data_IF_468246300580
#
_entry.id   IF_468246300580
#
_cell.length_a   1.000
_cell.length_b   1.000
_cell.length_c   1.000
_cell.angle_alpha   90.00
_cell.angle_beta   90.00
_cell.angle_gamma   90.00
#
_symmetry.space_group_name_H-M   'P 1'
#
loop_
_entity.id
_entity.type
_entity.pdbx_description
1 polymer ?
#
# COMPACT_ATOMS: atom_id res chain seq x y z
N UNK A 1 -6.06 0.50 -16.45
CA UNK A 1 -6.47 0.81 -14.83
C UNK A 1 -5.42 -0.59 -14.07
N UNK A 2 -5.34 -0.43 -13.17
CA UNK A 2 -4.10 -1.45 -12.83
C UNK A 2 -4.34 -1.98 -11.23
N UNK A 3 -4.91 -3.06 -10.78
CA UNK A 3 -4.81 -3.49 -9.55
C UNK A 3 -3.70 -3.50 -9.09
N UNK A 4 -3.30 -3.33 -7.79
CA UNK A 4 -2.23 -3.06 -6.92
C UNK A 4 -2.23 -3.64 -5.49
N UNK A 5 -1.35 -4.64 -5.00
CA UNK A 5 -1.53 -5.26 -3.69
C UNK A 5 -0.01 -4.57 -3.18
N UNK A 6 -0.37 -4.28 -1.90
CA UNK A 6 0.43 -3.98 -1.11
C UNK A 6 0.50 -4.55 0.46
N UNK A 7 1.33 -5.44 0.83
CA UNK A 7 1.37 -6.27 2.30
C UNK A 7 2.29 -5.32 3.20
N UNK A 8 1.99 -5.45 4.70
CA UNK A 8 2.89 -5.04 5.73
C UNK A 8 3.92 -5.66 5.59
N UNK A 9 4.95 -5.09 5.82
CA UNK A 9 6.13 -6.06 5.97
C UNK A 9 6.01 -7.18 7.36
N UNK A 10 6.73 -8.36 7.01
CA UNK A 10 6.38 -9.78 7.68
C UNK A 10 4.82 -10.07 8.31
N UNK A 11 3.64 -9.45 7.25
CA UNK A 11 2.46 -9.92 7.24
C UNK A 11 1.48 -9.20 8.45
N UNK A 12 2.16 -8.59 9.58
CA UNK A 12 1.95 -7.77 10.84
C UNK A 12 0.31 -6.79 10.74
N UNK A 13 -0.46 -7.45 11.44
CA UNK A 13 -1.50 -6.63 11.31
C UNK A 13 -1.94 -5.24 11.70
N UNK A 14 -0.99 -4.69 11.19
CA UNK A 14 -0.90 -3.27 11.70
C UNK A 14 -2.04 -2.30 10.60
N UNK A 15 -2.84 -2.97 9.46
CA UNK A 15 -3.71 -1.84 9.19
C UNK A 15 -4.80 -1.83 10.33
N UNK A 16 -5.35 -3.05 11.20
CA UNK A 16 -6.21 -3.18 11.70
C UNK A 16 -6.27 -1.79 12.71
N UNK A 17 -4.84 -0.86 12.91
CA UNK A 17 -5.02 0.27 13.68
C UNK A 17 -4.66 1.80 12.96
N UNK A 18 -3.76 1.32 11.91
CA UNK A 18 -3.27 2.04 10.75
C UNK A 18 -4.09 2.57 9.28
N UNK A 19 -5.43 1.52 9.71
CA UNK A 19 -5.48 1.09 8.39
C UNK A 19 -6.15 2.95 7.54
N UNK A 20 -6.88 3.43 8.59
CA UNK A 20 -7.83 4.93 8.15
C UNK A 20 -6.55 6.09 7.93
N UNK A 21 -5.85 6.41 8.65
CA UNK A 21 -4.60 6.72 8.37
C UNK A 21 -4.04 6.74 6.88
N UNK A 22 -3.56 5.27 6.58
CA UNK A 22 -3.17 4.85 5.22
C UNK A 22 -3.82 5.17 4.11
N UNK A 23 -5.38 5.37 4.34
CA UNK A 23 -6.30 5.30 3.55
C UNK A 23 -6.07 6.73 3.05
N UNK A 24 -6.22 7.77 4.27
CA UNK A 24 -6.63 8.77 3.78
C UNK A 24 -4.94 9.54 3.17
N UNK A 25 -3.82 8.98 3.60
CA UNK A 25 -2.94 9.15 2.96
C UNK A 25 -2.61 8.99 1.68
N UNK A 26 -3.36 7.53 1.09
CA UNK A 26 -3.02 6.73 -0.12
C UNK A 26 -4.23 8.52 -1.25
N UNK A 27 -5.34 9.05 -0.46
CA UNK A 27 -6.20 9.55 -1.14
C UNK A 27 -5.55 10.88 -1.26
N UNK A 28 -4.54 11.45 -0.51
CA UNK A 28 -3.70 12.70 -0.86
C UNK A 28 -3.04 11.97 -1.82
N UNK A 29 -1.95 11.43 -1.64
CA UNK A 29 -1.37 11.04 -3.29
C UNK A 29 -2.14 11.05 -4.52
N UNK A 30 -3.45 10.34 -4.31
CA UNK A 30 -4.17 10.58 -5.46
C UNK A 30 -4.10 12.23 -5.96
N UNK A 31 -4.95 12.62 -4.94
CA UNK A 31 -5.10 13.91 -5.28
C UNK A 31 -3.35 14.91 -6.40
N UNK A 32 -2.31 14.89 -5.40
CA UNK A 32 -1.49 15.18 -5.73
C UNK A 32 -0.51 14.80 -7.26
N UNK A 33 -1.13 13.69 -7.36
CA UNK A 33 -0.04 12.90 -8.35
C UNK A 33 -0.92 12.81 -9.50
N UNK A 34 -2.20 12.87 -9.60
CA UNK A 34 -3.04 13.69 -10.49
C UNK A 34 -3.63 11.93 -11.25
N UNK A 35 -3.62 10.64 -10.06
CA UNK A 35 -4.47 9.57 -10.43
C UNK A 35 -5.56 9.50 -9.83
N UNK A 36 -6.55 8.34 -9.98
CA UNK A 36 -7.55 8.26 -9.19
C UNK A 36 -7.83 6.74 -8.77
N UNK A 37 -7.98 6.64 -7.09
CA UNK A 37 -7.94 5.10 -6.87
C UNK A 37 -9.71 5.08 -7.28
N UNK A 38 -10.12 3.72 -7.85
CA UNK A 38 -11.38 3.55 -8.39
C UNK A 38 -12.21 2.38 -7.01
N UNK A 39 -11.46 1.51 -6.47
CA UNK A 39 -11.51 0.77 -5.45
C UNK A 39 -10.24 0.23 -4.50
N UNK A 40 -10.57 0.52 -2.94
CA UNK A 40 -9.70 0.61 -2.12
C UNK A 40 -10.09 -0.86 -1.32
N UNK A 41 -9.95 -1.62 -0.92
CA UNK A 41 -10.09 -2.60 0.17
C UNK A 41 -8.51 -2.51 1.16
N UNK A 42 -8.67 -2.28 2.41
CA UNK A 42 -8.22 -2.46 3.32
C UNK A 42 -8.05 -3.53 4.40
N UNK A 43 -7.68 -4.77 4.26
CA UNK A 43 -7.83 -5.97 5.53
C UNK A 43 -6.69 -5.45 6.62
N UNK A 44 -6.26 -6.86 6.84
CA UNK A 44 -5.62 -6.41 8.68
C UNK A 44 -4.18 -6.30 8.24
N UNK A 45 -3.64 -6.97 6.64
CA UNK A 45 -2.51 -6.99 6.51
C UNK A 45 -1.56 -6.34 5.19
N UNK A 46 -3.00 -6.26 4.63
CA UNK A 46 -2.45 -5.95 3.63
C UNK A 46 -3.76 -4.86 2.43
N UNK A 47 -3.20 -4.04 1.11
CA UNK A 47 -4.54 -3.04 0.92
C UNK A 47 -4.52 -3.07 -0.47
N UNK A 48 -6.00 -3.41 -0.79
CA UNK A 48 -5.68 -3.71 -2.43
C UNK A 48 -6.33 -2.60 -3.40
N UNK A 49 -5.77 -2.05 -4.32
CA UNK A 49 -6.45 -0.85 -5.10
C UNK A 49 -6.63 -1.31 -6.22
N UNK A 50 -7.33 -0.52 -7.06
CA UNK A 50 -7.60 -0.52 -8.48
C UNK A 50 -7.37 0.82 -8.59
N UNK A 51 -6.17 1.12 -9.75
CA UNK A 51 -5.91 2.88 -9.64
C UNK A 51 -5.83 2.75 -11.24
N UNK A 52 -6.72 4.33 -12.25
CA UNK A 52 -6.82 4.39 -12.76
C UNK A 52 -6.27 5.67 -13.08
N UNK A 53 -4.83 6.01 -14.02
CA UNK A 53 -4.11 6.52 -14.66
C UNK A 53 -3.77 6.57 -16.13
N UNK A 54 -3.15 8.10 -16.41
CA UNK A 54 -2.86 8.88 -17.87
C UNK A 54 -1.21 7.70 -18.21
N UNK A 55 -1.41 7.36 -19.81
CA UNK A 55 -0.53 6.26 -19.86
C UNK A 55 1.23 7.02 -20.04
N UNK A 56 1.16 8.48 -19.56
CA UNK A 56 2.56 8.91 -19.39
C UNK A 56 2.75 8.57 -17.86
N UNK A 57 1.71 7.90 -16.96
CA UNK A 57 2.70 7.70 -15.65
C UNK A 57 2.72 6.25 -16.16
N UNK A 58 4.15 5.60 -15.45
CA UNK A 58 4.46 4.18 -15.18
C UNK A 58 3.78 3.60 -13.93
N UNK A 59 3.25 2.46 -14.04
CA UNK A 59 2.69 1.54 -13.13
C UNK A 59 4.11 1.86 -11.63
N UNK A 60 5.68 1.75 -11.73
CA UNK A 60 6.29 1.50 -11.38
C UNK A 60 6.27 2.78 -10.46
N UNK A 61 6.30 3.63 -11.02
CA UNK A 61 6.17 5.48 -10.50
C UNK A 61 4.69 5.23 -9.40
N UNK A 62 3.52 4.70 -10.13
CA UNK A 62 2.73 4.65 -8.79
C UNK A 62 3.20 4.16 -7.51
N UNK A 63 3.50 2.51 -7.91
CA UNK A 63 3.81 1.95 -6.70
C UNK A 63 4.84 3.06 -5.50
N UNK A 64 6.68 3.50 -6.19
CA UNK A 64 6.72 4.34 -5.57
C UNK A 64 6.09 4.72 -5.04
N UNK A 65 5.04 6.29 -5.36
CA UNK A 65 4.69 7.11 -4.87
C UNK A 65 4.10 6.82 -3.18
N UNK A 66 3.01 5.38 -3.62
CA UNK A 66 2.12 5.18 -2.57
C UNK A 66 3.03 4.09 -1.37
N UNK A 67 4.23 3.90 -1.99
CA UNK A 67 5.10 3.07 -0.91
C UNK A 67 5.81 3.98 -0.01
N UNK A 68 6.38 5.01 -1.02
CA UNK A 68 7.55 5.59 -0.11
C UNK A 68 6.87 6.91 0.54
N UNK A 69 5.36 7.60 -0.39
CA UNK A 69 4.84 8.93 1.13
C UNK A 69 4.17 8.24 1.58
N UNK A 70 3.66 6.73 1.32
CA UNK A 70 2.43 6.86 2.44
C UNK A 70 3.91 6.00 4.25
N UNK A 71 4.74 5.41 3.54
CA UNK A 71 5.86 5.22 4.70
C UNK A 71 5.85 6.19 5.64
N UNK A 72 6.92 7.43 4.89
CA UNK A 72 7.04 8.48 5.60
C UNK A 72 6.15 9.23 6.05
N UNK A 73 4.82 9.39 5.52
CA UNK A 73 3.98 9.84 6.65
C UNK A 73 3.04 9.13 7.71
N UNK A 74 3.24 8.20 7.49
CA UNK A 74 2.63 7.34 8.59
C UNK A 74 3.94 7.16 10.40
N UNK A 75 4.81 7.28 9.45
CA UNK A 75 5.94 7.72 10.65
C UNK A 75 6.02 9.10 11.41
N UNK A 76 5.86 9.92 10.51
CA UNK A 76 6.17 11.19 11.13
C UNK A 76 4.18 11.67 11.63
N UNK A 77 3.51 11.13 11.24
CA UNK A 77 1.79 12.07 11.79
C UNK A 77 1.60 11.10 13.26
N UNK A 78 0.98 11.65 13.91
CA UNK A 78 0.38 11.79 15.39
C UNK A 78 0.63 10.81 16.39
N UNK A 79 2.32 10.88 17.00
CA UNK A 79 3.13 10.19 17.15
C UNK A 79 3.55 8.52 16.59
N UNK A 80 3.32 8.03 15.75
CA UNK A 80 3.59 6.94 15.71
C UNK A 80 4.20 6.44 15.43
N UNK A 81 5.37 6.89 15.46
CA UNK A 81 6.89 6.85 15.84
C UNK A 81 7.43 5.60 16.49
N UNK A 82 6.42 5.29 17.71
CA UNK A 82 6.35 5.27 19.10
C UNK A 82 6.40 3.82 18.70
N UNK A 83 5.26 3.56 18.46
CA UNK A 83 4.30 2.43 18.10
C UNK A 83 4.90 1.72 16.90
N UNK A 84 5.50 1.86 15.55
CA UNK A 84 6.09 1.83 14.83
C UNK A 84 7.17 1.05 15.24
N UNK A 85 8.39 2.14 15.86
CA UNK A 85 9.58 1.22 16.51
C UNK A 85 9.59 -0.18 16.94
N UNK A 86 8.17 -0.23 18.06
CA UNK A 86 8.11 -1.81 18.24
C UNK A 86 8.36 -2.95 17.33
N UNK A 87 7.77 -2.47 16.25
CA UNK A 87 7.57 -3.64 15.21
C UNK A 87 8.79 -3.69 14.00
N UNK A 88 9.48 -1.97 13.83
CA UNK A 88 10.22 -1.88 12.79
C UNK A 88 11.62 -1.58 13.16
N UNK A 89 12.06 -1.34 14.29
CA UNK A 89 12.74 -1.27 15.36
C UNK A 89 14.77 -0.54 14.60
N UNK A 90 14.74 -1.19 13.57
CA UNK A 90 16.39 -0.41 12.90
C UNK A 90 16.20 -0.15 11.80
N UNK A 91 14.27 0.18 11.08
CA UNK A 91 14.49 0.76 9.66
C UNK A 91 13.28 1.14 10.03
N UNK A 92 12.59 2.48 9.19
CA UNK A 92 11.69 3.31 8.89
C UNK A 92 10.93 2.95 7.58
N UNK A 93 10.09 1.40 8.24
CA UNK A 93 9.43 0.89 6.65
C UNK A 93 8.15 0.60 7.81
N UNK A 94 7.18 0.33 6.43
CA UNK A 94 5.98 -0.09 6.35
C UNK A 94 5.58 -1.42 5.47
N UNK A 95 5.95 -1.25 4.34
CA UNK A 95 5.63 -2.38 3.37
C UNK A 95 6.79 -3.62 3.12
N UNK A 96 6.04 -4.65 2.50
CA UNK A 96 6.96 -5.65 2.18
C UNK A 96 7.72 -4.89 0.81
N UNK A 97 8.71 -6.05 0.40
CA UNK A 97 9.42 -5.08 -0.48
C UNK A 97 8.95 -5.28 -1.86
N UNK A 98 8.33 -6.22 -2.27
CA UNK A 98 7.54 -6.67 -3.60
C UNK A 98 6.03 -5.58 -3.76
N UNK A 99 5.32 -5.82 -4.56
CA UNK A 99 4.02 -5.81 -4.82
C UNK A 99 3.97 -6.46 -5.63
N UNK A 100 2.14 -6.47 -5.56
CA UNK A 100 1.29 -7.44 -6.92
C UNK A 100 0.93 -6.36 -8.12
N UNK A 101 1.03 -6.46 -9.25
CA UNK A 101 0.08 -5.39 -10.45
C UNK A 101 -0.50 -6.67 -11.26
N UNK A 102 -0.87 -6.07 -11.67
CA UNK A 102 -2.03 -6.94 -12.97
C UNK A 102 -3.20 -6.14 -13.56
N UNK A 103 -3.58 -6.19 -14.58
CA UNK A 103 -4.08 -5.50 -15.22
C UNK A 103 -5.77 -5.67 -15.01
N UNK A 104 -6.70 -4.89 -15.57
CA UNK A 104 -8.51 -5.30 -15.06
C UNK A 104 -8.24 -6.49 -15.58
N UNK A 105 -9.21 -7.58 -15.02
CA UNK A 105 -9.62 -9.04 -15.11
C UNK A 105 -8.49 -10.38 -15.09
N UNK A 106 -7.11 -9.84 -15.09
CA UNK A 106 -6.46 -10.95 -15.20
C UNK A 106 -5.75 -11.33 -14.03
N UNK A 107 -6.14 -10.69 -12.61
CA UNK A 107 -5.84 -11.42 -11.60
C UNK A 107 -6.92 -12.23 -10.88
N UNK A 108 -6.74 -13.48 -10.53
CA UNK A 108 -7.65 -14.50 -9.95
C UNK A 108 -7.74 -14.21 -8.60
N UNK A 109 -8.44 -14.47 -7.60
CA UNK A 109 -8.97 -14.43 -6.44
C UNK A 109 -7.66 -15.24 -5.67
N UNK A 110 -7.18 -16.32 -6.10
CA UNK A 110 -6.42 -18.13 -6.04
C UNK A 110 -4.94 -16.65 -6.40
N UNK A 111 -4.43 -16.38 -7.40
CA UNK A 111 -3.46 -15.48 -7.38
C UNK A 111 -3.03 -14.47 -6.05
N UNK A 112 -4.23 -13.71 -6.02
CA UNK A 112 -3.68 -12.83 -5.03
C UNK A 112 -3.89 -13.26 -3.38
N UNK A 113 -4.36 -14.50 -3.30
CA UNK A 113 -3.88 -15.00 -1.84
C UNK A 113 -3.02 -15.51 -1.65
N UNK A 114 -2.40 -16.41 -2.98
CA UNK A 114 -1.16 -16.69 -2.90
C UNK A 114 0.01 -15.80 -2.77
N UNK A 115 0.21 -14.09 -3.59
CA UNK A 115 0.77 -13.50 -3.36
C UNK A 115 1.11 -12.82 -2.03
N UNK A 116 -0.39 -12.60 -1.50
CA UNK A 116 -0.23 -12.37 0.27
C UNK A 116 0.19 -12.99 0.87
N UNK A 117 0.59 -14.19 0.91
CA UNK A 117 0.47 -15.63 1.64
C UNK A 117 2.25 -16.08 1.65
N UNK A 118 2.74 -15.12 0.24
CA UNK A 118 4.09 -15.37 -0.33
C UNK A 118 5.00 -13.91 0.53
N UNK A 119 4.10 -12.79 1.04
CA UNK A 119 4.63 -11.58 1.37
C UNK A 119 4.71 -11.66 2.86
N UNK A 120 6.53 -12.37 3.09
CA UNK A 120 6.44 -12.46 4.90
C UNK A 120 6.86 -11.21 5.26
#
# INVERSE_FOLDING_TARGET
MVHLIFVVKYRRNLLVKFGDEIEQIFYDITYEKNISIVEMEVDKNHIHLLVHYKPTISVLDIVIWFKQISTYRIWRQNGNSKILSKYFWKERTFWSDGYFSCSIGNASKEKIEKYIQNQG
#
